data_IF_018810236016
#
_entry.id   IF_018810236016
#
_cell.length_a   1.000
_cell.length_b   1.000
_cell.length_c   1.000
_cell.angle_alpha   90.00
_cell.angle_beta   90.00
_cell.angle_gamma   90.00
#
_symmetry.space_group_name_H-M   'P 1'
#
loop_
_entity.id
_entity.type
_entity.pdbx_description
1 polymer ?
#
# COMPACT_ATOMS: atom_id res chain seq x y z
N UNK A 1 7.99 18.89 -26.76
CA UNK A 1 8.78 17.89 -26.81
C UNK A 1 8.91 16.96 -25.27
N UNK A 2 8.62 16.48 -25.02
CA UNK A 2 8.53 15.67 -23.63
C UNK A 2 10.09 14.91 -23.29
N UNK A 3 10.88 15.11 -24.23
CA UNK A 3 12.36 14.80 -23.77
C UNK A 3 13.49 15.32 -23.70
N UNK A 4 12.60 16.70 -23.56
CA UNK A 4 13.53 17.82 -23.06
C UNK A 4 14.17 18.05 -21.21
N UNK A 5 15.12 18.50 -20.96
CA UNK A 5 15.36 19.27 -19.89
C UNK A 5 15.91 20.36 -19.75
N UNK A 6 15.51 21.12 -19.18
CA UNK A 6 15.74 22.44 -19.33
C UNK A 6 16.40 23.12 -17.84
N UNK A 7 17.20 24.06 -17.78
CA UNK A 7 17.54 24.40 -16.43
C UNK A 7 17.67 26.23 -16.56
N UNK A 8 17.83 26.64 -15.13
CA UNK A 8 17.98 28.41 -15.44
C UNK A 8 19.32 28.88 -15.28
N UNK A 9 19.22 30.05 -15.19
CA UNK A 9 20.46 30.79 -15.16
C UNK A 9 21.06 30.42 -13.52
N UNK A 10 22.60 30.30 -13.84
CA UNK A 10 23.36 29.91 -12.53
C UNK A 10 22.68 31.29 -11.46
N UNK A 11 22.90 30.58 -10.37
CA UNK A 11 22.14 31.65 -8.92
C UNK A 11 20.86 32.19 -9.38
N UNK A 12 20.07 32.08 -10.08
CA UNK A 12 18.72 32.83 -10.31
C UNK A 12 17.68 31.60 -11.14
N UNK A 13 17.02 31.05 -10.46
CA UNK A 13 16.40 30.09 -10.81
C UNK A 13 14.83 30.37 -11.33
N UNK A 14 14.42 31.73 -11.09
CA UNK A 14 13.63 32.91 -12.24
C UNK A 14 14.07 33.12 -13.73
N UNK A 15 15.35 32.86 -13.81
CA UNK A 15 15.76 32.94 -15.25
C UNK A 15 16.54 32.19 -16.12
N UNK A 16 14.98 32.37 -17.58
CA UNK A 16 14.86 31.01 -18.20
C UNK A 16 15.90 31.36 -19.55
N UNK A 17 16.59 33.04 -20.00
CA UNK A 17 16.23 33.62 -20.99
C UNK A 17 17.67 33.48 -21.38
N UNK A 18 18.80 33.90 -20.18
CA UNK A 18 19.72 34.11 -20.23
C UNK A 18 20.67 33.24 -20.86
N UNK A 19 21.89 33.50 -21.35
CA UNK A 19 23.00 32.89 -22.24
C UNK A 19 23.72 31.27 -21.45
N UNK A 20 23.26 31.06 -20.62
CA UNK A 20 23.45 30.19 -19.64
C UNK A 20 22.55 29.57 -18.74
N UNK A 21 21.17 29.57 -19.03
CA UNK A 21 19.72 29.03 -19.55
C UNK A 21 19.71 28.12 -20.43
N UNK A 22 19.86 27.10 -20.56
CA UNK A 22 19.82 26.06 -21.62
C UNK A 22 18.76 25.07 -21.51
N UNK A 23 18.45 24.29 -22.58
CA UNK A 23 17.61 23.69 -22.99
C UNK A 23 17.96 22.09 -24.21
N UNK A 24 18.30 21.09 -23.49
CA UNK A 24 18.93 19.81 -24.03
C UNK A 24 17.63 19.26 -24.10
N UNK A 25 17.68 18.69 -25.62
CA UNK A 25 16.97 17.18 -26.10
C UNK A 25 17.80 16.23 -25.71
N UNK A 26 17.53 15.10 -23.98
CA UNK A 26 18.29 14.35 -23.74
C UNK A 26 17.87 13.03 -24.00
N UNK A 27 16.64 12.75 -24.26
CA UNK A 27 15.68 11.67 -24.56
C UNK A 27 14.75 11.81 -25.89
N UNK A 28 14.80 10.60 -26.25
CA UNK A 28 13.83 10.40 -27.36
C UNK A 28 12.43 10.12 -27.31
N UNK A 29 11.93 9.89 -25.83
CA UNK A 29 10.73 9.51 -25.06
C UNK A 29 10.53 10.11 -24.30
N UNK A 30 9.48 10.36 -23.42
CA UNK A 30 8.82 11.27 -22.43
C UNK A 30 9.86 11.12 -20.95
N UNK A 31 10.12 12.28 -20.49
CA UNK A 31 10.74 12.26 -19.39
C UNK A 31 9.29 12.03 -17.99
N UNK A 32 9.97 10.73 -17.24
CA UNK A 32 8.94 10.11 -16.59
C UNK A 32 9.12 10.70 -14.78
N UNK A 33 10.19 10.85 -14.58
CA UNK A 33 10.98 11.38 -13.12
C UNK A 33 12.12 11.55 -13.50
N UNK A 34 12.18 12.73 -12.29
CA UNK A 34 13.60 12.82 -11.73
C UNK A 34 14.01 12.96 -10.63
N UNK A 35 15.16 12.28 -10.37
CA UNK A 35 15.79 12.41 -8.80
C UNK A 35 16.81 13.10 -8.09
N UNK A 36 17.57 13.63 -6.96
CA UNK A 36 18.51 14.20 -7.01
C UNK A 36 19.36 12.80 -6.58
N UNK A 37 20.72 12.76 -6.93
CA UNK A 37 21.44 11.69 -6.57
C UNK A 37 22.43 12.28 -5.36
N UNK A 38 21.94 11.41 -4.46
CA UNK A 38 22.42 11.22 -3.26
C UNK A 38 24.07 10.66 -2.72
N UNK A 39 24.83 11.30 -2.26
CA UNK A 39 26.21 11.08 -1.47
C UNK A 39 27.39 10.81 -3.13
N UNK A 40 28.41 10.51 -2.64
CA UNK A 40 29.77 10.62 -3.49
C UNK A 40 30.10 11.31 -4.54
N UNK A 41 29.35 11.85 -4.85
CA UNK A 41 30.07 13.33 -5.50
C UNK A 41 30.10 14.60 -4.89
N UNK A 42 31.44 15.74 -5.38
CA UNK A 42 31.59 16.91 -4.92
C UNK A 42 30.07 17.90 -5.61
N UNK A 43 29.81 17.39 -6.71
CA UNK A 43 28.93 18.25 -7.83
C UNK A 43 27.55 17.61 -7.64
N UNK A 44 26.72 18.57 -7.43
CA UNK A 44 25.30 18.12 -7.58
C UNK A 44 24.74 17.60 -9.11
N UNK A 45 23.88 16.35 -8.88
CA UNK A 45 23.83 15.48 -9.69
C UNK A 45 22.43 15.04 -9.73
N UNK A 46 22.01 14.26 -10.96
CA UNK A 46 20.16 13.79 -10.53
C UNK A 46 20.34 12.78 -11.86
N UNK A 47 19.28 12.11 -11.63
CA UNK A 47 18.89 10.82 -12.53
C UNK A 47 17.77 11.75 -12.71
N UNK A 48 17.35 11.16 -14.53
CA UNK A 48 16.14 11.07 -15.11
C UNK A 48 15.81 10.06 -15.69
N UNK A 49 14.32 9.41 -15.27
CA UNK A 49 14.08 8.91 -15.82
C UNK A 49 13.30 8.71 -17.16
N UNK A 50 13.24 8.46 -18.20
CA UNK A 50 12.40 8.35 -19.91
C UNK A 50 11.92 7.16 -19.67
N UNK A 51 11.16 7.26 -20.97
CA UNK A 51 10.11 6.25 -20.92
C UNK A 51 11.06 4.48 -21.38
N UNK A 52 12.26 4.99 -21.80
CA UNK A 52 12.91 3.56 -22.56
C UNK A 52 14.74 3.91 -21.99
N UNK A 53 15.05 5.28 -21.13
CA UNK A 53 16.49 5.25 -20.69
C UNK A 53 16.62 6.44 -19.72
N UNK A 54 17.44 5.94 -18.88
CA UNK A 54 18.37 6.55 -18.03
C UNK A 54 19.17 7.53 -17.98
N UNK A 55 19.11 8.74 -17.83
CA UNK A 55 20.29 9.86 -18.31
C UNK A 55 20.36 10.30 -16.78
N UNK A 56 21.83 10.46 -16.61
CA UNK A 56 22.24 11.25 -15.91
C UNK A 56 22.66 13.20 -15.63
N UNK A 57 22.07 13.23 -15.16
CA UNK A 57 22.61 14.91 -15.47
C UNK A 57 23.80 15.16 -14.12
N UNK A 58 24.92 15.76 -14.80
CA UNK A 58 25.87 16.39 -13.94
C UNK A 58 26.79 17.75 -13.80
N UNK A 59 26.52 18.74 -12.81
CA UNK A 59 27.01 20.00 -12.69
C UNK A 59 29.32 19.66 -12.52
N UNK A 60 28.86 20.37 -14.16
CA UNK A 60 30.47 20.76 -14.44
C UNK A 60 31.29 21.78 -14.36
N UNK A 61 30.73 22.80 -13.57
CA UNK A 61 31.35 24.27 -13.31
C UNK A 61 31.24 25.21 -14.53
N UNK A 62 30.52 25.32 -15.21
CA UNK A 62 30.54 26.56 -16.50
C UNK A 62 31.35 26.80 -17.43
N UNK A 63 31.84 25.38 -17.80
CA UNK A 63 32.80 25.35 -18.88
C UNK A 63 32.37 25.39 -20.20
N UNK A 64 33.17 26.14 -21.02
CA UNK A 64 33.02 26.72 -22.77
C UNK A 64 31.92 27.86 -22.89
N UNK A 65 31.98 28.48 -23.66
CA UNK A 65 31.76 29.78 -24.14
C UNK A 65 30.02 29.68 -25.05
N UNK A 66 28.75 29.93 -25.04
CA UNK A 66 28.28 29.98 -23.84
C UNK A 66 28.97 29.19 -22.42
N UNK A 67 28.68 29.34 -21.51
CA UNK A 67 28.91 28.53 -20.03
C UNK A 67 28.39 27.82 -20.37
N UNK A 68 28.54 25.92 -19.94
CA UNK A 68 27.61 25.20 -19.63
C UNK A 68 27.90 24.79 -18.59
N UNK A 69 26.43 24.06 -17.59
CA UNK A 69 26.70 24.32 -15.96
C UNK A 69 26.45 23.14 -15.77
N UNK A 70 25.78 21.89 -17.03
CA UNK A 70 25.27 20.53 -16.49
C UNK A 70 25.54 19.81 -18.23
N UNK A 71 26.27 18.33 -17.62
CA UNK A 71 26.58 17.37 -19.18
C UNK A 71 25.54 16.08 -18.38
N UNK A 72 25.21 16.02 -19.69
CA UNK A 72 23.75 15.07 -19.85
C UNK A 72 24.27 13.78 -20.69
N UNK A 73 24.45 12.41 -19.35
CA UNK A 73 24.93 11.27 -20.14
C UNK A 73 24.44 10.31 -19.97
N UNK A 74 23.69 9.57 -21.36
CA UNK A 74 22.83 8.25 -21.51
C UNK A 74 23.38 7.27 -20.49
N UNK A 75 23.53 7.17 -19.61
CA UNK A 75 23.37 6.01 -19.11
C UNK A 75 23.06 4.27 -19.22
N UNK A 76 21.88 4.85 -19.86
CA UNK A 76 21.19 3.14 -20.14
C UNK A 76 19.74 3.74 -21.41
N UNK A 77 19.99 2.77 -22.16
CA UNK A 77 18.69 2.91 -23.76
C UNK A 77 17.95 1.76 -23.15
N UNK A 78 18.17 0.78 -22.64
CA UNK A 78 17.40 0.56 -22.66
C UNK A 78 16.67 -0.52 -21.07
N UNK A 79 16.23 0.59 -20.38
CA UNK A 79 15.61 0.73 -19.19
C UNK A 79 14.38 1.52 -18.94
N UNK A 80 13.46 0.81 -19.26
CA UNK A 80 11.84 1.47 -19.08
C UNK A 80 11.44 1.75 -17.50
N UNK A 81 10.39 2.77 -17.41
CA UNK A 81 10.13 2.65 -15.88
C UNK A 81 8.46 2.71 -16.56
N UNK A 82 7.86 2.14 -15.38
CA UNK A 82 6.56 2.15 -15.35
C UNK A 82 5.45 3.31 -14.99
N UNK A 83 5.71 3.80 -14.06
CA UNK A 83 5.09 5.12 -13.51
C UNK A 83 6.42 6.11 -12.98
N UNK A 84 6.26 7.33 -12.87
CA UNK A 84 6.75 8.32 -11.86
C UNK A 84 6.86 7.82 -10.51
N UNK A 85 6.00 7.33 -9.92
CA UNK A 85 6.17 7.23 -8.43
C UNK A 85 6.76 5.57 -8.60
N UNK A 86 6.75 4.71 -9.05
CA UNK A 86 7.54 3.64 -9.58
C UNK A 86 9.23 3.51 -9.00
N UNK A 87 9.71 4.53 -9.05
CA UNK A 87 11.33 4.68 -8.20
C UNK A 87 11.56 5.30 -7.10
N UNK A 88 12.27 4.58 -6.28
CA UNK A 88 12.35 5.04 -4.94
C UNK A 88 14.32 4.88 -4.60
N UNK A 89 14.68 5.98 -3.92
CA UNK A 89 16.25 5.39 -3.51
C UNK A 89 16.40 4.90 -2.02
N UNK A 90 17.25 3.94 -1.51
CA UNK A 90 17.26 3.10 -0.95
C UNK A 90 18.92 2.91 -0.26
N UNK A 91 19.52 3.82 0.66
CA UNK A 91 20.80 3.39 1.60
C UNK A 91 21.83 3.65 -0.33
N UNK A 92 21.35 5.00 -1.38
CA UNK A 92 22.36 5.37 -2.19
C UNK A 92 22.15 4.59 -3.62
N UNK A 93 21.51 3.79 -3.71
CA UNK A 93 20.58 3.01 -4.78
C UNK A 93 19.48 3.01 -4.86
N UNK A 94 19.14 3.41 -6.59
CA UNK A 94 18.06 3.60 -6.94
C UNK A 94 17.33 2.40 -7.41
N UNK A 95 16.20 1.97 -7.18
CA UNK A 95 15.51 0.98 -7.25
C UNK A 95 13.67 1.35 -7.70
N UNK A 96 13.72 0.57 -9.60
CA UNK A 96 12.34 0.83 -9.90
C UNK A 96 11.98 -0.63 -10.70
N UNK A 97 10.84 0.04 -10.79
CA UNK A 97 9.81 -1.09 -11.89
C UNK A 97 9.66 -0.11 -12.93
N UNK A 98 10.34 -1.08 -14.45
CA UNK A 98 10.41 -1.43 -15.23
C UNK A 98 8.71 -1.65 -16.25
N UNK A 99 8.87 -1.76 -17.58
CA UNK A 99 7.60 -2.33 -18.25
C UNK A 99 7.17 -4.29 -17.91
N UNK A 100 8.98 -4.63 -17.61
CA UNK A 100 8.77 -5.93 -17.72
C UNK A 100 9.79 -6.46 -16.83
N UNK A 101 10.29 -6.16 -15.95
CA UNK A 101 11.18 -6.31 -15.16
C UNK A 101 11.93 -5.56 -13.92
N UNK A 102 12.21 -5.62 -13.10
CA UNK A 102 12.66 -4.64 -11.79
C UNK A 102 14.05 -4.10 -12.35
N UNK A 103 14.83 -2.86 -11.90
CA UNK A 103 16.07 -2.58 -12.04
C UNK A 103 16.35 -1.51 -10.99
N UNK A 104 17.68 -1.86 -11.10
CA UNK A 104 18.33 -0.84 -10.14
C UNK A 104 19.59 -0.02 -10.61
N UNK A 105 19.90 0.92 -9.73
CA UNK A 105 21.11 1.81 -10.11
C UNK A 105 22.21 2.19 -9.06
N UNK A 106 23.48 1.81 -8.80
CA UNK A 106 24.49 1.70 -7.47
C UNK A 106 25.55 1.72 -8.33
N UNK A 107 25.37 3.15 -9.67
CA UNK A 107 26.46 3.38 -10.31
C UNK A 107 26.55 2.53 -11.76
N UNK A 108 25.64 1.46 -12.25
CA UNK A 108 25.46 0.88 -13.35
C UNK A 108 24.30 0.47 -13.18
N UNK A 109 23.71 0.38 -14.01
CA UNK A 109 22.15 -0.38 -14.51
C UNK A 109 21.94 -1.93 -14.15
N UNK A 110 21.51 -2.14 -13.23
CA UNK A 110 21.35 -4.06 -13.55
C UNK A 110 19.61 -4.38 -12.90
N UNK A 111 19.86 -5.80 -13.51
CA UNK A 111 18.45 -6.01 -13.53
C UNK A 111 18.32 -6.51 -12.20
N UNK A 112 17.51 -6.38 -11.56
CA UNK A 112 17.27 -7.27 -10.14
C UNK A 112 16.87 -9.08 -10.73
N UNK A 113 17.35 -10.03 -9.93
CA UNK A 113 17.36 -11.51 -10.67
C UNK A 113 15.38 -11.73 -10.18
N UNK A 114 14.88 -12.45 -11.53
CA UNK A 114 13.58 -12.73 -12.04
C UNK A 114 13.50 -13.69 -10.76
N UNK A 115 12.17 -13.38 -9.61
CA UNK A 115 11.42 -14.68 -9.34
C UNK A 115 10.16 -15.07 -9.83
N UNK A 116 9.66 -15.83 -9.53
CA UNK A 116 8.01 -16.35 -9.86
C UNK A 116 7.10 -15.24 -9.29
N UNK A 117 7.41 -14.79 -7.84
CA UNK A 117 6.73 -13.14 -7.43
C UNK A 117 6.72 -11.92 -8.32
N UNK A 118 7.93 -12.03 -9.51
CA UNK A 118 8.06 -10.68 -10.20
C UNK A 118 7.17 -10.98 -11.78
N UNK A 119 7.15 -12.63 -11.99
CA UNK A 119 6.14 -13.58 -12.89
C UNK A 119 4.79 -13.04 -12.52
N UNK A 120 4.50 -13.56 -11.51
CA UNK A 120 3.24 -13.12 -11.02
C UNK A 120 2.78 -11.74 -11.17
N UNK A 121 3.22 -10.66 -10.42
CA UNK A 121 3.05 -9.15 -10.71
C UNK A 121 2.93 -9.11 -12.17
N UNK A 122 4.00 -9.08 -12.93
CA UNK A 122 3.78 -8.70 -14.22
C UNK A 122 2.64 -9.12 -15.08
N UNK A 123 2.37 -10.29 -14.94
CA UNK A 123 1.07 -11.27 -15.68
C UNK A 123 0.12 -10.85 -15.31
N UNK A 124 -0.17 -10.43 -13.58
CA UNK A 124 -1.70 -9.84 -13.38
C UNK A 124 -1.25 -8.25 -13.06
N UNK A 125 -0.52 -7.55 -13.55
CA UNK A 125 -0.53 -5.99 -13.43
C UNK A 125 -1.23 -5.24 -14.46
N UNK A 126 -2.53 -4.64 -13.87
CA UNK A 126 -4.15 -4.05 -14.81
C UNK A 126 -2.33 -3.07 -15.74
N UNK A 127 -2.19 -2.90 -16.86
CA UNK A 127 -1.24 -1.83 -17.51
C UNK A 127 -2.09 -0.94 -18.07
N UNK A 128 -3.45 -0.78 -18.25
CA UNK A 128 -4.28 0.42 -18.51
C UNK A 128 -4.12 1.28 -16.98
N UNK A 129 -3.71 1.27 -16.37
CA UNK A 129 -3.59 1.74 -14.81
C UNK A 129 -2.22 1.54 -14.18
N UNK A 130 -0.97 1.43 -15.42
CA UNK A 130 0.41 1.56 -14.60
C UNK A 130 1.11 3.02 -14.21
N UNK A 131 0.07 3.76 -14.68
CA UNK A 131 0.42 5.12 -13.86
C UNK A 131 0.32 5.19 -11.81
N UNK A 132 -0.45 4.32 -11.57
CA UNK A 132 -1.20 4.11 -10.36
C UNK A 132 0.18 3.60 -9.72
N UNK A 133 0.69 2.46 -10.37
CA UNK A 133 1.80 2.15 -9.64
C UNK A 133 2.92 3.01 -8.96
N UNK A 134 2.87 2.66 -7.73
CA UNK A 134 3.87 3.48 -6.90
C UNK A 134 4.72 2.83 -5.45
N UNK A 135 5.72 3.21 -5.11
CA UNK A 135 6.52 2.72 -4.42
C UNK A 135 6.84 2.90 -3.31
N UNK A 136 6.91 2.57 -1.82
CA UNK A 136 7.41 2.85 -0.42
C UNK A 136 8.28 1.92 -0.26
N UNK A 137 9.18 2.66 1.10
CA UNK A 137 10.37 1.50 2.00
C UNK A 137 10.26 1.58 3.27
N UNK A 138 10.65 0.41 3.78
CA UNK A 138 10.32 0.28 5.05
C UNK A 138 11.85 0.12 5.95
N UNK A 139 12.57 0.67 6.16
CA UNK A 139 14.06 0.56 6.07
C UNK A 139 14.65 -0.05 7.19
N UNK A 140 13.64 -0.06 8.13
CA UNK A 140 13.86 -0.52 9.38
C UNK A 140 13.82 -2.69 8.89
N UNK A 141 13.35 -2.90 7.91
CA UNK A 141 12.94 -4.35 7.85
C UNK A 141 14.29 -4.57 6.27
N UNK A 142 14.42 -3.33 5.85
CA UNK A 142 15.37 -3.50 4.72
C UNK A 142 14.24 -3.86 3.06
N UNK A 143 13.08 -3.13 3.20
CA UNK A 143 11.75 -3.68 2.32
C UNK A 143 11.89 -2.69 1.34
N UNK A 144 11.41 -2.76 0.61
CA UNK A 144 11.03 -1.69 -0.88
C UNK A 144 9.66 -2.30 -1.54
N UNK A 145 8.46 -1.62 -1.23
CA UNK A 145 7.41 -2.10 -1.48
C UNK A 145 6.69 -1.54 -2.82
N UNK A 146 6.39 -1.94 -3.93
CA UNK A 146 5.49 -1.54 -4.97
C UNK A 146 4.30 -2.37 -4.58
N UNK A 147 3.20 -0.95 -4.79
CA UNK A 147 2.02 -1.21 -4.54
C UNK A 147 1.38 -0.98 -6.27
N UNK A 148 0.22 -1.78 -6.57
CA UNK A 148 -0.08 -2.03 -7.96
C UNK A 148 -1.74 -2.38 -8.14
N UNK A 149 -2.13 -1.97 -9.03
CA UNK A 149 -3.61 -2.62 -9.57
C UNK A 149 -3.78 -3.70 -10.29
N UNK A 150 -4.50 -4.89 -9.41
CA UNK A 150 -3.73 -6.06 -10.37
C UNK A 150 -5.48 -6.74 -10.59
N UNK A 151 -5.66 -7.34 -11.57
CA UNK A 151 -6.39 -7.70 -12.72
C UNK A 151 -7.32 -6.30 -13.49
N UNK A 152 -8.18 -6.25 -12.84
CA UNK A 152 -9.54 -5.55 -13.78
C UNK A 152 -9.64 -4.31 -12.69
N UNK A 153 -8.57 -4.06 -11.66
CA UNK A 153 -8.83 -2.98 -10.84
C UNK A 153 -8.18 -2.04 -11.23
N UNK A 154 -9.09 -0.57 -11.09
CA UNK A 154 -8.48 0.70 -10.93
C UNK A 154 -7.34 1.71 -10.30
N UNK A 155 -7.48 1.16 -9.07
CA UNK A 155 -6.85 1.50 -7.83
C UNK A 155 -5.49 0.13 -6.97
N UNK A 156 -4.91 0.50 -6.30
CA UNK A 156 -3.81 -0.61 -5.87
C UNK A 156 -4.06 -1.20 -5.32
N UNK A 157 -4.66 -2.55 -5.43
CA UNK A 157 -5.42 -3.81 -4.69
C UNK A 157 -4.12 -5.07 -3.90
N UNK A 158 -2.61 -4.74 -4.62
CA UNK A 158 -1.62 -5.42 -4.29
C UNK A 158 -0.24 -5.17 -3.75
N UNK A 159 0.68 -5.38 -3.49
CA UNK A 159 1.65 -5.24 -3.34
C UNK A 159 2.90 -6.09 -3.81
N UNK A 160 4.04 -5.70 -4.33
CA UNK A 160 5.02 -6.94 -4.45
C UNK A 160 6.15 -6.40 -3.66
N UNK A 161 7.27 -7.26 -2.60
CA UNK A 161 8.25 -6.96 -1.75
C UNK A 161 9.57 -6.97 -1.95
N UNK A 162 10.59 -6.17 -2.21
CA UNK A 162 11.91 -6.52 -2.03
C UNK A 162 12.79 -6.38 -0.93
N UNK A 163 13.38 -7.53 -0.48
CA UNK A 163 13.92 -7.42 0.80
C UNK A 163 15.44 -7.06 0.50
N UNK A 164 16.06 -6.07 0.18
CA UNK A 164 17.27 -6.01 -0.28
C UNK A 164 18.38 -5.77 0.63
N UNK A 165 18.04 -6.42 1.57
CA UNK A 165 19.17 -7.01 2.71
C UNK A 165 18.98 -8.52 2.87
N UNK A 166 17.80 -9.12 2.34
CA UNK A 166 18.22 -10.74 2.01
C UNK A 166 18.10 -11.23 0.33
N UNK A 167 17.89 -10.22 -0.05
CA UNK A 167 17.87 -10.43 -1.74
C UNK A 167 16.69 -11.43 -1.83
N UNK A 168 15.38 -11.71 -1.17
CA UNK A 168 14.23 -11.95 -1.24
C UNK A 168 13.04 -11.28 -1.49
N UNK A 169 12.21 -11.57 -2.34
CA UNK A 169 10.65 -11.45 -2.92
C UNK A 169 9.73 -12.17 -1.96
N UNK A 170 8.85 -11.01 -1.78
CA UNK A 170 7.31 -11.61 -1.21
C UNK A 170 6.12 -10.62 -1.78
N UNK A 171 5.11 -11.56 -1.85
CA UNK A 171 3.93 -10.96 -2.62
C UNK A 171 2.69 -10.71 -1.14
N UNK A 172 2.45 -9.16 -0.71
CA UNK A 172 1.88 -8.92 0.63
C UNK A 172 -0.01 -9.93 0.30
N UNK A 173 -0.30 -10.02 -1.18
CA UNK A 173 -1.38 -10.25 -1.76
C UNK A 173 -2.54 -9.26 -1.75
N UNK A 174 -3.77 -10.11 -1.69
CA UNK A 174 -5.10 -9.13 -1.69
C UNK A 174 -6.05 -8.45 -0.04
N UNK A 175 -4.30 -8.78 0.66
CA UNK A 175 -4.89 -8.51 2.42
C UNK A 175 -5.40 -7.03 2.06
N UNK A 176 -6.20 -6.62 3.25
CA UNK A 176 -6.26 -4.82 3.51
C UNK A 176 -5.24 -4.22 3.99
N UNK A 177 -4.24 -4.47 3.76
CA UNK A 177 -2.55 -4.34 4.12
C UNK A 177 -1.89 -3.79 2.87
N UNK A 178 -2.38 -4.33 1.77
CA UNK A 178 -1.71 -3.77 0.55
C UNK A 178 -2.65 -2.89 -0.70
N UNK A 179 -4.19 -2.70 -0.18
CA UNK A 179 -5.12 -1.68 -0.78
C UNK A 179 -4.37 -0.30 -0.23
N UNK A 180 -3.41 0.31 -0.87
CA UNK A 180 -2.90 1.52 -0.43
C UNK A 180 -2.82 1.71 -2.14
N UNK A 181 -3.17 3.52 -1.94
CA UNK A 181 -2.97 4.19 -3.17
C UNK A 181 -2.04 5.00 -3.07
N UNK A 182 -1.75 5.64 -1.98
CA UNK A 182 -0.85 6.54 -1.62
C UNK A 182 -0.18 6.52 0.08
N UNK A 183 1.60 6.75 -0.05
CA UNK A 183 1.76 6.91 1.36
C UNK A 183 3.15 7.34 1.35
N UNK A 184 3.82 7.78 2.40
CA UNK A 184 5.14 8.20 2.74
C UNK A 184 5.76 8.15 4.28
N UNK A 185 6.91 7.64 3.83
CA UNK A 185 8.09 7.50 4.94
C UNK A 185 8.93 9.02 5.23
N UNK A 186 8.43 8.92 6.68
CA UNK A 186 8.89 10.18 7.22
C UNK A 186 10.01 9.55 8.16
N UNK A 187 11.20 10.30 8.08
CA UNK A 187 12.24 10.42 9.51
C UNK A 187 11.60 10.66 10.45
N UNK A 188 10.69 11.26 10.55
CA UNK A 188 10.49 12.15 12.01
C UNK A 188 9.17 11.06 12.54
N UNK A 189 8.56 10.17 11.99
CA UNK A 189 7.67 9.70 12.31
C UNK A 189 8.56 8.07 12.31
N UNK A 190 8.20 7.31 13.67
CA UNK A 190 8.66 6.01 13.33
C UNK A 190 7.92 4.84 12.76
N UNK A 191 6.90 5.14 11.60
CA UNK A 191 6.44 3.90 11.18
C UNK A 191 5.96 5.13 9.71
N UNK A 192 6.07 4.14 8.60
CA UNK A 192 5.61 4.59 7.11
C UNK A 192 3.56 4.90 7.50
N UNK A 193 3.62 5.84 6.80
CA UNK A 193 1.76 6.44 6.66
C UNK A 193 1.15 6.34 5.23
N UNK A 194 0.39 5.53 5.18
CA UNK A 194 -0.37 5.18 3.61
C UNK A 194 -1.39 5.27 4.04
N UNK A 195 -2.71 5.22 2.84
CA UNK A 195 -3.43 5.53 2.86
C UNK A 195 -4.39 5.04 1.70
N UNK A 196 -5.16 4.36 1.88
CA UNK A 196 -6.74 3.77 1.15
C UNK A 196 -7.14 4.42 0.39
N UNK A 197 -7.64 4.12 -0.77
CA UNK A 197 -8.39 5.06 -2.09
C UNK A 197 -9.72 4.54 -1.94
N UNK A 198 -10.35 3.65 -1.00
CA UNK A 198 -11.82 3.35 -0.56
C UNK A 198 -12.66 4.33 0.40
N UNK A 199 -13.62 5.12 -0.08
CA UNK A 199 -13.89 6.27 0.95
C UNK A 199 -15.04 5.13 1.47
N UNK A 200 -15.05 5.44 3.04
CA UNK A 200 -15.79 5.59 4.00
C UNK A 200 -16.64 6.19 4.20
N UNK A 201 -18.28 5.96 4.81
CA UNK A 201 -18.55 7.43 5.20
C UNK A 201 -19.15 6.84 6.51
N UNK A 202 -18.99 7.33 7.05
CA UNK A 202 -19.34 8.02 8.55
C UNK A 202 -21.17 8.12 9.30
N UNK A 203 -21.85 8.46 7.82
CA UNK A 203 -22.82 8.80 7.57
C UNK A 203 -23.07 10.13 8.15
N UNK A 204 -22.55 10.82 8.32
CA UNK A 204 -22.11 12.33 8.96
C UNK A 204 -22.90 13.37 7.70
N UNK A 205 -23.71 14.15 7.81
CA UNK A 205 -24.54 15.43 6.54
C UNK A 205 -23.36 16.36 6.45
N UNK A 206 -22.74 15.92 4.92
CA UNK A 206 -22.09 16.65 4.15
C UNK A 206 -22.88 17.55 3.53
N UNK A 207 -23.63 17.33 2.51
CA UNK A 207 -24.39 18.66 1.81
C UNK A 207 -25.97 18.50 2.22
N UNK A 208 -26.72 19.30 1.93
CA UNK A 208 -28.26 19.21 1.98
C UNK A 208 -28.61 19.91 0.80
N UNK A 209 -30.52 20.11 0.78
CA UNK A 209 -31.43 20.67 -0.32
C UNK A 209 -32.28 21.06 1.41
N UNK A 210 -32.48 22.20 1.54
CA UNK A 210 -33.16 23.26 2.18
C UNK A 210 -34.67 22.59 1.43
N UNK A 211 -35.59 21.64 2.07
CA UNK A 211 -36.83 21.12 1.36
C UNK A 211 -38.13 22.51 1.81
N UNK A 212 -38.06 22.69 2.77
CA UNK A 212 -39.04 23.69 3.76
C UNK A 212 -38.30 24.37 4.41
N UNK A 213 -38.47 25.69 4.03
CA UNK A 213 -38.45 26.78 4.84
C UNK A 213 -38.83 27.23 6.20
N UNK A 214 -39.71 27.01 6.26
CA UNK A 214 -40.65 27.02 7.39
C UNK A 214 -40.85 28.09 7.54
N UNK A 215 -41.91 28.09 8.44
CA UNK A 215 -42.97 29.80 8.62
C UNK A 215 -42.99 30.22 10.40
N UNK A 216 -42.95 31.10 10.30
CA UNK A 216 -43.46 31.73 12.12
C UNK A 216 -42.09 31.63 13.38
N UNK A 217 -40.68 31.56 12.36
CA UNK A 217 -39.95 31.75 13.26
C UNK A 217 -39.67 33.28 13.75
N UNK A 218 -39.36 33.16 14.97
CA UNK A 218 -39.02 34.71 15.44
C UNK A 218 -37.66 34.92 14.88
N UNK A 219 -36.95 36.09 14.01
CA UNK A 219 -35.58 36.69 12.96
C UNK A 219 -34.60 36.49 14.28
N UNK A 220 -33.90 35.54 13.37
CA UNK A 220 -32.30 35.63 14.39
C UNK A 220 -31.42 34.92 13.74
N UNK A 221 -30.21 34.39 14.72
CA UNK A 221 -29.34 33.38 14.22
C UNK A 221 -29.20 32.31 15.16
N UNK A 222 -29.64 31.56 14.86
CA UNK A 222 -29.55 29.99 16.26
C UNK A 222 -28.98 29.23 15.89
N UNK A 223 -27.58 28.81 16.86
CA UNK A 223 -25.86 28.49 16.66
C UNK A 223 -26.53 27.05 17.64
N UNK A 224 -25.26 25.92 16.89
CA UNK A 224 -25.50 24.80 17.06
C UNK A 224 -26.69 24.11 17.23
N UNK A 225 -28.23 24.33 16.44
CA UNK A 225 -29.22 23.95 17.00
C UNK A 225 -29.14 22.11 16.65
N UNK A 226 -29.38 21.31 17.26
CA UNK A 226 -29.30 20.01 16.91
C UNK A 226 -30.67 19.38 15.75
N UNK A 227 -30.30 19.11 14.77
CA UNK A 227 -30.96 18.06 13.82
C UNK A 227 -31.54 17.23 14.15
N UNK A 228 -32.71 16.74 14.34
CA UNK A 228 -34.10 15.41 14.13
C UNK A 228 -34.36 14.80 13.03
N UNK A 229 -34.35 13.65 12.80
CA UNK A 229 -34.97 13.01 11.79
C UNK A 229 -34.04 12.22 11.45
N UNK A 230 -34.68 11.45 10.06
CA UNK A 230 -33.59 10.43 9.44
C UNK A 230 -33.17 9.10 10.18
N UNK A 231 -31.95 7.98 9.60
CA UNK A 231 -31.86 6.80 10.50
C UNK A 231 -30.83 7.81 11.43
N UNK A 232 -30.06 8.53 11.80
CA UNK A 232 -28.44 8.98 12.14
C UNK A 232 -29.17 10.19 13.15
N UNK A 233 -27.76 10.15 14.10
CA UNK A 233 -27.63 11.55 15.51
C UNK A 233 -26.81 12.21 15.12
N UNK A 234 -26.69 13.27 16.24
CA UNK A 234 -26.09 14.30 16.22
C UNK A 234 -25.43 14.90 15.66
N UNK A 235 -26.41 15.43 14.37
CA UNK A 235 -26.26 16.64 13.54
C UNK A 235 -26.53 17.67 14.41
N UNK A 236 -26.03 18.84 14.11
CA UNK A 236 -26.25 20.32 14.59
C UNK A 236 -26.09 21.57 13.27
N UNK A 237 -26.67 22.43 13.26
CA UNK A 237 -26.24 23.36 12.32
C UNK A 237 -27.17 24.97 13.12
N UNK A 238 -25.92 25.85 12.49
CA UNK A 238 -26.28 27.38 12.37
C UNK A 238 -27.59 27.39 11.85
N UNK A 239 -28.79 28.63 12.00
CA UNK A 239 -29.74 28.32 10.80
C UNK A 239 -30.01 30.06 11.24
N UNK A 240 -30.72 30.46 10.65
CA UNK A 240 -30.56 31.96 10.34
C UNK A 240 -32.07 32.37 9.72
N UNK A 241 -32.82 32.94 10.47
CA UNK A 241 -34.56 33.46 9.95
C UNK A 241 -34.36 34.88 9.89
N UNK A 242 -34.95 35.21 8.25
CA UNK A 242 -35.42 36.64 8.09
C UNK A 242 -36.43 36.25 7.30
N UNK A 243 -37.40 37.45 7.95
CA UNK A 243 -39.20 37.80 7.55
C UNK A 243 -39.60 36.02 8.15
N UNK A 244 -39.54 35.80 9.24
CA UNK A 244 -40.34 34.77 9.78
C UNK A 244 -40.14 33.15 9.39
N UNK A 245 -38.81 33.30 7.97
CA UNK A 245 -38.66 32.08 7.34
C UNK A 245 -37.42 31.41 7.58
N UNK A 246 -36.50 30.34 7.40
CA UNK A 246 -35.60 29.88 6.96
C UNK A 246 -34.65 30.74 5.88
N UNK A 247 -33.41 31.15 6.15
CA UNK A 247 -32.87 31.94 5.10
C UNK A 247 -31.32 31.48 4.70
N UNK A 248 -30.94 31.15 5.89
CA UNK A 248 -29.12 30.15 5.80
C UNK A 248 -29.81 28.71 6.73
N UNK A 249 -28.74 27.91 6.05
CA UNK A 249 -28.53 26.60 7.30
C UNK A 249 -26.98 26.38 6.87
N UNK A 250 -26.57 26.33 7.92
CA UNK A 250 -24.63 25.60 7.86
C UNK A 250 -24.99 24.78 8.79
N UNK A 251 -24.53 23.67 8.06
CA UNK A 251 -24.17 22.60 8.91
C UNK A 251 -22.96 22.58 9.69
N UNK A 252 -22.77 22.25 11.16
CA UNK A 252 -21.66 22.76 11.84
C UNK A 252 -21.12 21.54 12.98
N UNK A 253 -21.95 20.59 12.95
CA UNK A 253 -22.03 19.08 13.74
C UNK A 253 -22.15 18.21 11.94
N UNK A 254 -21.49 17.25 11.81
CA UNK A 254 -21.77 16.64 11.32
C UNK A 254 -23.05 15.44 11.33
N UNK A 255 -22.72 15.10 12.51
CA UNK A 255 -23.40 13.87 13.07
C UNK A 255 -22.61 12.38 12.51
N UNK A 256 -23.59 11.40 12.83
CA UNK A 256 -23.32 10.04 12.01
C UNK A 256 -24.58 9.32 11.83
N UNK A 257 -24.68 7.95 11.21
CA UNK A 257 -25.50 7.17 10.90
C UNK A 257 -26.56 7.58 10.11
N UNK A 258 -26.49 8.83 9.21
CA UNK A 258 -27.59 9.12 8.24
C UNK A 258 -27.29 8.74 7.06
N UNK A 259 -28.24 8.48 6.27
CA UNK A 259 -28.56 8.45 4.82
C UNK A 259 -29.02 9.78 3.72
N UNK A 260 -28.23 9.59 2.64
CA UNK A 260 -28.88 9.68 1.61
C UNK A 260 -30.47 10.16 1.65
N UNK A 261 -31.20 11.47 1.11
CA UNK A 261 -32.31 11.02 1.18
C UNK A 261 -33.39 11.54 2.46
N UNK A 262 -32.22 11.02 3.54
CA UNK A 262 -33.02 11.36 4.87
C UNK A 262 -33.75 12.89 4.96
N UNK A 263 -34.63 12.65 5.66
CA UNK A 263 -34.98 14.47 6.16
C UNK A 263 -35.18 14.58 7.82
N UNK A 264 -34.50 15.58 7.54
CA UNK A 264 -33.97 16.35 9.06
C UNK A 264 -34.53 17.97 9.43
N UNK A 265 -35.27 17.83 10.39
CA UNK A 265 -36.41 18.59 11.22
C UNK A 265 -35.10 19.47 12.34
N UNK A 266 -35.68 20.77 13.16
CA UNK A 266 -35.05 21.65 14.33
C UNK A 266 -36.20 22.34 14.60
N UNK A 267 -35.98 21.87 16.16
CA UNK A 267 -37.11 22.78 17.08
C UNK A 267 -36.24 24.09 17.53
N UNK A 268 -36.88 25.57 17.23
CA UNK A 268 -36.22 26.72 17.57
C UNK A 268 -37.08 27.84 17.06
N UNK A 269 -37.26 29.04 17.23
CA UNK A 269 -37.61 30.35 17.25
C UNK A 269 -39.39 30.54 17.39
N UNK A 270 -39.63 29.09 17.79
CA UNK A 270 -41.24 28.74 17.87
C UNK A 270 -42.27 29.18 16.27
N UNK A 271 -41.22 28.75 15.45
CA UNK A 271 -41.97 28.46 14.31
C UNK A 271 -42.43 27.19 13.57
N UNK A 272 -42.82 26.69 12.59
CA UNK A 272 -42.93 25.13 12.28
C UNK A 272 -42.73 24.79 10.90
N UNK A 273 -42.44 23.56 10.50
CA UNK A 273 -42.28 23.12 9.17
C UNK A 273 -40.63 23.15 8.56
N UNK A 274 -40.31 23.14 9.35
CA UNK A 274 -38.58 23.24 8.87
C UNK A 274 -38.15 21.99 8.44
N UNK A 275 -37.20 22.18 6.89
CA UNK A 275 -37.02 20.40 6.97
C UNK A 275 -35.69 21.04 5.92
N UNK A 276 -35.18 19.91 6.04
CA UNK A 276 -33.74 19.72 5.13
C UNK A 276 -33.78 18.30 4.63
N UNK A 277 -33.00 17.48 3.56
CA UNK A 277 -33.23 16.92 2.71
C UNK A 277 -31.90 17.08 2.84
N UNK A 278 -31.03 15.68 3.21
CA UNK A 278 -30.01 15.55 3.39
C UNK A 278 -29.11 14.56 1.80
N UNK A 279 -28.26 15.40 0.86
CA UNK A 279 -27.68 14.99 -0.62
C UNK A 279 -26.44 14.43 -0.85
N UNK A 280 -25.46 14.65 0.41
CA UNK A 280 -24.33 13.58 0.84
C UNK A 280 -23.58 13.62 1.90
N UNK A 281 -23.22 12.47 1.89
CA UNK A 281 -22.49 11.75 3.33
C UNK A 281 -20.69 12.77 3.57
N UNK A 282 -20.82 12.57 4.58
CA UNK A 282 -19.08 12.43 4.58
C UNK A 282 -18.38 11.54 4.32
N UNK A 283 -17.18 11.35 3.85
CA UNK A 283 -16.46 10.19 3.09
C UNK A 283 -15.20 10.55 4.04
N UNK A 284 -14.30 9.63 4.43
CA UNK A 284 -12.66 9.44 4.80
C UNK A 284 -12.23 8.65 3.93
N UNK A 285 -11.21 8.71 4.15
CA UNK A 285 -10.32 7.39 3.87
C UNK A 285 -9.66 6.73 5.06
N UNK A 286 -9.15 5.61 4.84
CA UNK A 286 -8.20 4.87 5.58
C UNK A 286 -7.20 5.31 5.85
N UNK A 287 -6.33 5.19 6.85
CA UNK A 287 -4.75 5.45 7.18
C UNK A 287 -4.38 4.47 7.73
N UNK A 288 -3.02 3.39 6.92
CA UNK A 288 -2.23 2.34 7.77
C UNK A 288 -1.34 3.10 8.41
N UNK A 289 -0.29 2.84 9.47
CA UNK A 289 0.64 2.00 9.90
C UNK A 289 1.21 1.04 9.32
N UNK A 290 2.36 1.02 9.20
CA UNK A 290 2.98 -0.18 8.72
C UNK A 290 4.32 -0.67 9.26
N UNK A 291 3.78 -1.24 10.93
CA UNK A 291 5.06 -1.31 11.38
C UNK A 291 4.30 -2.40 13.01
N UNK A 292 4.94 -2.98 13.86
CA UNK A 292 4.62 -3.48 14.82
C UNK A 292 3.03 -2.70 15.90
N UNK A 293 2.34 -3.66 15.75
CA UNK A 293 1.04 -3.18 16.68
C UNK A 293 0.36 -2.54 15.63
N UNK A 294 0.65 -1.88 14.39
CA UNK A 294 -0.21 -1.79 13.90
C UNK A 294 -1.29 -1.80 13.21
N UNK A 295 -2.18 -1.27 12.93
CA UNK A 295 -3.98 -1.60 12.48
C UNK A 295 -4.49 -0.68 10.98
N UNK A 296 -5.23 -1.07 10.92
CA UNK A 296 -6.33 -0.21 9.90
C UNK A 296 -7.31 0.16 10.86
N UNK A 297 -6.70 2.18 10.84
CA UNK A 297 -7.59 3.11 11.20
C UNK A 297 -9.02 3.44 10.64
N UNK A 298 -10.04 3.29 11.17
CA UNK A 298 -11.35 4.03 9.90
C UNK A 298 -12.30 4.71 11.36
N UNK A 299 -11.75 6.03 11.20
CA UNK A 299 -12.35 6.80 12.20
C UNK A 299 -12.20 6.68 13.44
N UNK A 300 -12.81 6.39 14.50
CA UNK A 300 -11.90 6.06 15.81
C UNK A 300 -11.67 4.17 16.07
N UNK A 301 -12.28 3.79 15.37
CA UNK A 301 -12.09 2.30 15.26
C UNK A 301 -10.89 1.58 14.76
N UNK A 302 -10.07 0.84 15.57
CA UNK A 302 -9.12 0.02 15.14
C UNK A 302 -9.38 -1.40 14.59
N UNK A 303 -9.41 -1.80 13.12
CA UNK A 303 -9.65 -2.98 12.65
C UNK A 303 -8.31 -3.88 12.48
N UNK A 304 -7.96 -5.07 12.65
CA UNK A 304 -6.92 -5.87 12.67
C UNK A 304 -6.72 -6.05 10.85
N UNK A 305 -4.96 -5.39 10.08
CA UNK A 305 -4.84 -5.64 8.79
C UNK A 305 -3.88 -7.18 9.71
N UNK A 306 -5.10 -8.49 8.34
CA UNK A 306 -4.26 -9.69 7.94
C UNK A 306 -2.92 -9.54 8.10
N UNK A 307 -2.48 -10.37 8.52
CA UNK A 307 -0.76 -10.40 8.10
C UNK A 307 -0.49 -12.45 8.23
N UNK A 308 -0.15 -12.44 7.27
CA UNK A 308 0.14 -14.05 7.23
C UNK A 308 1.69 -14.36 6.15
N UNK A 309 2.59 -15.59 6.93
CA UNK A 309 3.24 -16.03 5.75
C UNK A 309 2.78 -17.30 5.84
N UNK A 310 3.19 -18.11 4.38
CA UNK A 310 3.18 -19.37 4.11
C UNK A 310 4.64 -20.01 3.67
N UNK A 311 4.92 -21.24 4.09
CA UNK A 311 6.04 -22.27 3.58
C UNK A 311 6.08 -22.34 1.95
N UNK A 312 6.86 -22.84 1.13
CA UNK A 312 6.93 -23.77 0.17
C UNK A 312 6.01 -24.99 0.85
N UNK A 313 5.94 -25.75 -0.40
CA UNK A 313 5.38 -27.04 -0.11
C UNK A 313 6.64 -27.85 0.46
N UNK A 314 6.46 -28.61 1.19
CA UNK A 314 7.31 -29.45 1.86
C UNK A 314 7.03 -30.91 1.56
N UNK A 315 8.10 -31.73 0.92
CA UNK A 315 7.73 -33.00 1.23
C UNK A 315 8.96 -34.23 1.51
N UNK A 316 8.48 -35.42 1.83
CA UNK A 316 9.55 -36.35 2.36
C UNK A 316 10.84 -36.47 1.11
N UNK A 317 12.53 -36.43 1.94
CA UNK A 317 12.90 -36.54 1.69
C UNK A 317 14.27 -37.46 2.43
N UNK A 318 15.39 -38.13 1.74
CA UNK A 318 16.21 -39.08 2.75
C UNK A 318 16.66 -37.82 4.08
N UNK A 319 16.03 -38.34 4.96
CA UNK A 319 16.38 -37.73 6.38
C UNK A 319 15.57 -36.52 6.79
N UNK A 320 14.69 -36.43 6.28
CA UNK A 320 12.99 -35.80 6.97
C UNK A 320 12.58 -34.86 5.86
N UNK A 321 11.33 -34.29 6.42
CA UNK A 321 10.94 -33.21 5.43
C UNK A 321 11.97 -32.04 4.73
N UNK A 322 11.95 -32.16 3.66
CA UNK A 322 12.20 -30.97 3.13
C UNK A 322 11.47 -30.28 1.94
N UNK A 323 11.99 -29.17 1.26
CA UNK A 323 11.40 -28.64 0.33
C UNK A 323 11.59 -29.95 -1.22
N UNK A 324 10.44 -30.11 -1.68
CA UNK A 324 10.75 -30.92 -2.88
C UNK A 324 11.43 -30.83 -3.74
N UNK A 325 12.57 -31.72 -4.07
CA UNK A 325 13.13 -31.29 -4.91
C UNK A 325 12.62 -32.09 -6.33
N UNK A 326 13.27 -31.99 -7.47
CA UNK A 326 12.66 -33.08 -8.84
C UNK A 326 12.88 -34.35 -8.66
N UNK A 327 13.74 -34.60 -7.54
CA UNK A 327 14.02 -36.24 -7.03
C UNK A 327 13.48 -36.32 -6.03
N UNK A 328 12.48 -35.92 -5.34
CA UNK A 328 11.63 -36.08 -4.09
C UNK A 328 11.03 -37.50 -3.94
N UNK A 329 11.44 -37.62 -2.40
CA UNK A 329 10.86 -39.50 -2.66
C UNK A 329 9.38 -39.85 -2.40
N UNK A 330 8.66 -40.67 -3.04
CA UNK A 330 7.02 -40.71 -3.05
C UNK A 330 6.84 -41.31 -1.72
N UNK A 331 7.26 -40.14 -0.74
CA UNK A 331 6.42 -40.77 0.69
C UNK A 331 5.66 -39.80 1.41
N UNK A 332 4.83 -40.30 2.27
CA UNK A 332 4.10 -39.18 2.63
C UNK A 332 4.67 -38.81 3.97
N UNK A 333 4.61 -37.36 4.88
CA UNK A 333 4.97 -36.77 5.85
C UNK A 333 3.97 -36.87 6.58
N UNK A 334 4.02 -37.98 7.82
CA UNK A 334 3.45 -37.77 8.73
C UNK A 334 4.11 -36.67 9.82
N UNK A 335 2.87 -35.51 10.33
CA UNK A 335 3.07 -34.56 11.02
C UNK A 335 2.55 -34.70 12.47
N UNK A 336 3.56 -34.77 13.30
CA UNK A 336 2.67 -34.88 14.52
C UNK A 336 2.69 -33.99 15.51
N UNK A 337 3.79 -32.96 15.70
CA UNK A 337 3.76 -31.70 16.22
C UNK A 337 4.77 -30.57 15.85
N UNK A 338 4.20 -29.27 16.18
CA UNK A 338 5.30 -28.34 15.68
C UNK A 338 5.50 -27.57 16.65
N UNK A 339 6.85 -26.86 16.99
CA UNK A 339 6.77 -26.28 18.12
C UNK A 339 6.95 -24.76 17.73
N UNK A 340 5.81 -23.52 17.77
CA UNK A 340 6.58 -21.96 17.71
C UNK A 340 7.88 -21.72 18.35
N UNK A 341 8.45 -20.95 17.23
CA UNK A 341 9.23 -20.07 18.15
C UNK A 341 9.13 -18.71 17.18
N UNK A 342 8.40 -17.86 17.81
CA UNK A 342 7.48 -16.83 17.76
C UNK A 342 7.95 -15.63 18.88
N UNK A 343 8.28 -14.45 18.23
CA UNK A 343 8.07 -13.29 19.12
C UNK A 343 6.52 -12.63 19.01
N UNK A 344 5.62 -12.90 19.27
CA UNK A 344 4.45 -12.27 19.40
C UNK A 344 3.39 -11.68 20.16
N UNK A 345 2.77 -10.49 19.57
CA UNK A 345 1.63 -9.81 20.55
C UNK A 345 0.10 -10.73 20.05
N UNK A 346 -0.61 -11.34 21.24
CA UNK A 346 -1.77 -11.79 20.36
C UNK A 346 -2.09 -13.24 19.89
N UNK A 347 -2.98 -13.63 19.86
CA UNK A 347 -3.68 -15.11 19.00
C UNK A 347 -3.13 -15.16 17.81
N UNK A 348 -2.35 -16.19 17.14
CA UNK A 348 -2.12 -16.50 15.87
C UNK A 348 -2.73 -17.66 15.41
N UNK A 349 -3.02 -17.93 14.00
CA UNK A 349 -3.61 -19.44 13.75
C UNK A 349 -2.52 -19.71 12.47
N UNK A 350 -2.62 -21.47 12.64
CA UNK A 350 -1.75 -22.00 11.88
C UNK A 350 -2.80 -22.91 10.44
N UNK A 351 -2.55 -22.87 9.81
CA UNK A 351 -3.64 -23.63 8.97
C UNK A 351 -2.45 -24.72 8.27
N UNK A 352 -2.51 -26.34 7.38
CA UNK A 352 -2.19 -27.34 7.52
C UNK A 352 -2.72 -26.89 6.24
N UNK A 353 -2.17 -27.02 4.90
CA UNK A 353 -3.03 -27.38 3.76
C UNK A 353 -2.08 -28.11 2.83
N UNK A 354 -2.30 -29.26 1.88
CA UNK A 354 -1.12 -30.26 1.22
C UNK A 354 -2.45 -31.25 0.66
N UNK A 355 -1.72 -32.00 0.06
CA UNK A 355 -2.42 -32.87 -1.01
C UNK A 355 -1.95 -34.27 -0.92
N UNK A 356 -2.83 -35.58 -1.96
CA UNK A 356 -2.05 -36.56 -1.49
C UNK A 356 -1.04 -36.90 -3.15
N UNK A 357 -1.18 -36.21 -3.67
CA UNK A 357 -1.03 -36.46 -4.96
C UNK A 357 -0.41 -34.80 -5.74
N UNK A 358 0.49 -34.49 -6.61
CA UNK A 358 0.90 -33.59 -7.36
C UNK A 358 -0.13 -32.68 -7.74
N UNK A 359 -1.07 -33.40 -8.23
CA UNK A 359 -2.22 -33.02 -9.24
C UNK A 359 -3.66 -32.83 -8.59
N UNK A 360 -3.82 -33.38 -7.15
CA UNK A 360 -4.62 -33.55 -6.49
C UNK A 360 -5.40 -31.93 -6.14
N UNK A 361 -6.85 -31.72 -5.56
CA UNK A 361 -6.81 -30.32 -4.83
C UNK A 361 -6.21 -30.97 -3.80
N UNK A 362 -5.99 -29.68 -2.78
CA UNK A 362 -5.25 -28.89 -1.66
C UNK A 362 -7.01 -29.28 -0.84
N UNK A 363 -5.83 -29.58 0.48
CA UNK A 363 -6.88 -30.06 1.85
C UNK A 363 -6.21 -29.24 2.64
N UNK A 364 -6.71 -28.40 2.96
CA UNK A 364 -6.61 -27.39 4.39
C UNK A 364 -7.22 -27.87 5.74
N UNK A 365 -6.72 -28.38 6.59
CA UNK A 365 -7.32 -28.49 7.41
C UNK A 365 -6.60 -27.10 9.37
N UNK A 366 -7.43 -26.48 10.12
CA UNK A 366 -7.31 -25.75 10.78
C UNK A 366 -8.45 -24.91 11.03
N UNK A 367 -8.30 -23.62 11.61
CA UNK A 367 -7.32 -23.48 12.46
C UNK A 367 -6.74 -24.07 13.98
N UNK A 368 -5.04 -24.10 13.78
CA UNK A 368 -4.69 -24.33 15.66
C UNK A 368 -4.19 -23.37 15.44
N UNK A 369 -4.90 -22.64 17.00
CA UNK A 369 -4.21 -21.50 17.35
C UNK A 369 -3.47 -21.81 18.19
N UNK A 370 -2.60 -20.81 18.74
CA UNK A 370 -1.71 -20.58 19.50
C UNK A 370 -1.94 -18.99 19.86
N UNK A 371 -0.69 -18.92 21.29
CA UNK A 371 -0.32 -17.75 21.59
C UNK A 371 1.36 -17.93 22.60
N UNK A 372 1.44 -16.53 22.71
CA UNK A 372 3.03 -16.17 23.30
C UNK A 372 3.07 -17.44 24.55
N UNK A 373 1.98 -18.61 25.14
CA UNK A 373 2.64 -19.08 26.14
C UNK A 373 2.45 -20.05 25.29
N UNK A 374 1.75 -20.85 24.26
CA UNK A 374 1.90 -21.82 23.61
C UNK A 374 3.50 -22.71 23.55
N UNK A 375 3.93 -23.79 23.60
CA UNK A 375 5.29 -24.07 23.87
C UNK A 375 5.34 -25.31 22.49
N UNK A 376 3.97 -25.64 21.81
CA UNK A 376 4.08 -26.72 21.07
C UNK A 376 1.99 -26.67 20.27
N UNK A 377 2.14 -27.21 19.16
CA UNK A 377 0.90 -27.40 18.80
C UNK A 377 1.11 -29.15 18.36
N UNK A 378 0.07 -29.62 18.98
CA UNK A 378 0.11 -31.41 18.73
C UNK A 378 -0.79 -31.35 17.29
N UNK A 379 -0.20 -32.15 16.39
CA UNK A 379 -0.85 -31.92 14.80
C UNK A 379 -0.98 -33.40 14.71
N UNK A 380 -2.08 -33.60 13.74
CA UNK A 380 -2.09 -35.14 13.06
C UNK A 380 -2.12 -35.21 11.71
N UNK A 381 -1.48 -34.78 11.25
CA UNK A 381 -1.14 -34.00 9.69
C UNK A 381 -0.47 -35.46 8.83
N UNK A 382 -0.98 -36.04 7.58
CA UNK A 382 -0.57 -36.67 6.92
C UNK A 382 -0.84 -36.38 5.64
N UNK A 383 0.08 -36.16 4.87
CA UNK A 383 0.11 -35.62 3.24
C UNK A 383 1.36 -35.83 2.95
N UNK A 384 1.59 -35.81 1.48
CA UNK A 384 2.81 -36.24 0.10
C UNK A 384 3.08 -34.62 0.43
N UNK A 385 2.72 -33.84 0.03
CA UNK A 385 3.29 -32.53 0.24
C UNK A 385 2.20 -31.65 1.11
N UNK A 386 3.11 -30.44 1.99
CA UNK A 386 2.38 -29.95 2.76
C UNK A 386 3.06 -28.44 3.19
N UNK A 387 2.04 -27.62 3.19
CA UNK A 387 2.88 -25.98 3.17
C UNK A 387 2.11 -25.76 4.68
N UNK A 388 2.83 -24.75 5.61
CA UNK A 388 2.26 -24.48 6.68
C UNK A 388 2.12 -22.74 6.47
N UNK A 389 0.27 -22.07 6.97
CA UNK A 389 0.53 -21.03 6.70
C UNK A 389 -0.04 -20.38 7.91
N UNK A 390 0.59 -19.48 8.42
CA UNK A 390 0.67 -19.17 9.65
C UNK A 390 -0.27 -17.39 9.52
N UNK A 391 -1.20 -17.09 10.32
CA UNK A 391 -1.83 -16.16 10.49
C UNK A 391 -1.94 -14.94 11.40
N UNK A 392 -1.86 -13.75 11.55
CA UNK A 392 -2.11 -12.97 12.49
C UNK A 392 -3.24 -12.28 12.13
N UNK A 393 -4.17 -12.02 12.83
CA UNK A 393 -4.99 -11.35 12.13
C UNK A 393 -6.45 -10.86 13.60
N UNK A 394 -5.26 -10.48 14.52
CA UNK A 394 -6.17 -9.63 16.07
C UNK A 394 -5.73 -8.19 15.71
N UNK A 395 -6.54 -7.29 16.46
CA UNK A 395 -5.89 -6.11 17.01
C UNK A 395 -5.08 -5.61 17.77
N UNK A 396 -3.98 -5.35 17.34
CA UNK A 396 -2.71 -4.74 18.23
C UNK A 396 -1.67 -5.73 18.32
N UNK A 397 -1.56 -7.09 16.89
CA UNK A 397 -1.55 -8.28 16.72
C UNK A 397 -0.01 -8.01 15.81
N UNK A 398 0.94 -8.68 16.24
CA UNK A 398 2.37 -8.77 15.31
C UNK A 398 3.35 -9.70 15.59
N UNK A 399 4.38 -10.33 15.17
CA UNK A 399 5.02 -11.29 15.10
C UNK A 399 6.82 -11.04 14.41
N UNK A 400 7.20 -12.14 15.32
CA UNK A 400 8.58 -12.27 14.30
C UNK A 400 8.84 -13.45 14.42
N UNK A 401 9.36 -14.03 13.51
CA UNK A 401 9.36 -15.29 13.13
C UNK A 401 10.53 -15.88 13.63
N UNK A 402 10.86 -17.23 14.42
CA UNK A 402 12.46 -17.07 14.42
C UNK A 402 12.61 -18.71 14.08
N UNK A 403 12.93 -19.73 14.38
CA UNK A 403 13.08 -21.22 14.21
C UNK A 403 11.92 -22.23 14.24
N UNK A 404 11.08 -22.67 13.50
CA UNK A 404 10.03 -22.93 13.56
C UNK A 404 10.59 -24.77 13.27
N UNK A 405 10.30 -25.64 14.18
CA UNK A 405 10.69 -27.15 14.73
C UNK A 405 9.72 -27.78 13.96
N UNK A 406 9.74 -28.92 13.44
CA UNK A 406 8.70 -29.71 12.98
C UNK A 406 9.33 -30.77 14.11
N UNK A 407 8.13 -31.85 13.94
CA UNK A 407 8.66 -33.33 14.78
C UNK A 407 7.52 -34.00 14.07
N UNK A 408 8.08 -34.48 12.74
CA UNK A 408 7.27 -35.67 11.79
C UNK A 408 8.15 -36.48 11.11
N UNK A 409 7.76 -37.75 11.10
CA UNK A 409 8.14 -39.14 10.55
C UNK A 409 7.51 -39.51 9.50
N UNK A 410 8.13 -40.48 8.61
CA UNK A 410 7.78 -41.20 7.27
C UNK A 410 6.31 -41.71 7.76
N UNK A 411 5.27 -41.07 6.81
CA UNK A 411 4.28 -41.53 7.15
C UNK A 411 3.70 -42.99 5.99
N UNK A 412 2.56 -43.04 6.29
CA UNK A 412 2.05 -44.90 5.11
C UNK A 412 2.29 -44.92 3.47
N UNK A 413 3.59 -45.48 3.24
CA UNK A 413 3.53 -45.34 1.94
C UNK A 413 2.39 -46.62 1.51
N UNK A 414 1.19 -46.10 1.51
CA UNK A 414 -0.24 -46.89 0.51
C UNK A 414 0.67 -47.13 -1.19
N UNK A 415 0.88 -48.25 -1.06
CA UNK A 415 1.77 -49.16 -2.09
C UNK A 415 -0.23 -48.96 -2.86
N UNK A 416 0.56 -48.88 -3.96
CA UNK A 416 -0.54 -49.58 -5.37
C UNK A 416 -1.07 -51.17 -4.63
#
# INVERSE_FOLDING_TARGET
NDGLIRNSSAGNAQDWVSADANEVSVATGKIVQGLPVRGGSNAPSGLFWSLDSLIRVSYIGGAGSPPQYWRYDLISSQSSILSSQSVIEYDGIYYWCGVDRFLLYNGVVKEIPNVMNQNYFFDNLNYAQREKVWVSKVPRFGEIWWFYPRGNATECTDAIIYNVRENTWYDAGEALGAQRSAGFFSQVFPFPISADWNTNSSGGVLTFTLTNAGSGYANGTYNNTPLTGGTGTGATANITVAGGVVTVVVINGHGSGYATSNVLSATFGGGSNFAITVTSLMTFVSLYQNEIGTDKVTGATAVAIESYFETNDLGWVSGGPSQPSAMGENKWIHLERLEPDFVQAGQMELYVTGRPFAQSQDETTGPYLFDPTTNKIDLREQRRELRLKFVSNVTGGNYQVGKIILDADMGDVRGY
#
